data_IF_566509416218
#
_entry.id   IF_566509416218
#
_cell.length_a   1.000
_cell.length_b   1.000
_cell.length_c   1.000
_cell.angle_alpha   90.00
_cell.angle_beta   90.00
_cell.angle_gamma   90.00
#
_symmetry.space_group_name_H-M   'P 1'
#
loop_
_entity.id
_entity.type
_entity.pdbx_description
1 polymer ?
#
# COMPACT_ATOMS: atom_id res chain seq x y z
N UNK A 1 6.18 25.72 -45.94
CA UNK A 1 6.85 24.64 -45.61
C UNK A 1 7.54 24.17 -44.29
N UNK A 2 8.56 25.48 -44.15
CA UNK A 2 9.48 24.93 -42.87
C UNK A 2 8.56 25.77 -41.47
N UNK A 3 7.64 26.58 -41.87
CA UNK A 3 6.80 26.95 -40.77
C UNK A 3 6.30 25.89 -39.96
N UNK A 4 6.13 24.73 -40.85
CA UNK A 4 4.49 23.84 -40.51
C UNK A 4 5.66 22.65 -39.72
N UNK A 5 6.67 22.62 -39.98
CA UNK A 5 7.57 21.47 -39.26
C UNK A 5 8.08 22.02 -38.11
N UNK A 6 8.23 23.31 -37.61
CA UNK A 6 8.58 24.12 -36.04
C UNK A 6 7.04 23.66 -34.83
N UNK A 7 5.61 23.11 -35.53
CA UNK A 7 4.89 23.51 -35.04
C UNK A 7 4.86 21.83 -34.24
N UNK A 8 5.05 20.65 -34.91
CA UNK A 8 5.26 19.51 -34.39
C UNK A 8 6.53 19.00 -33.57
N UNK A 9 7.51 19.59 -33.12
CA UNK A 9 8.65 19.32 -32.79
C UNK A 9 7.95 19.95 -31.02
N UNK A 10 7.11 20.66 -31.30
CA UNK A 10 6.72 21.34 -29.77
C UNK A 10 5.78 20.21 -29.30
N UNK A 11 4.76 19.97 -29.90
CA UNK A 11 4.09 18.86 -29.36
C UNK A 11 4.53 17.25 -29.11
N UNK A 12 5.49 17.13 -29.58
CA UNK A 12 6.25 15.85 -29.06
C UNK A 12 6.68 15.71 -27.17
N UNK A 13 6.77 16.81 -26.97
CA UNK A 13 7.85 17.54 -25.84
C UNK A 13 6.81 17.02 -24.24
N UNK A 14 5.45 16.84 -24.53
CA UNK A 14 4.37 17.02 -23.29
C UNK A 14 4.27 15.72 -23.08
N UNK A 15 4.46 14.34 -23.45
CA UNK A 15 4.62 12.66 -23.17
C UNK A 15 5.46 12.86 -22.06
N UNK A 16 6.26 13.65 -21.30
CA UNK A 16 7.14 12.75 -20.34
C UNK A 16 5.90 12.71 -19.31
N UNK A 17 5.30 11.41 -19.23
CA UNK A 17 4.27 11.31 -17.71
C UNK A 17 5.41 11.54 -16.74
N UNK A 18 4.90 12.80 -16.34
CA UNK A 18 5.59 12.34 -14.78
C UNK A 18 4.78 11.12 -14.06
N UNK A 19 5.50 10.36 -13.52
CA UNK A 19 5.18 9.29 -12.89
C UNK A 19 4.93 10.09 -11.70
N UNK A 20 3.65 10.01 -11.53
CA UNK A 20 3.12 10.77 -10.18
C UNK A 20 3.15 9.58 -9.20
N UNK A 21 3.96 10.18 -8.34
CA UNK A 21 3.89 9.58 -7.36
C UNK A 21 3.04 9.50 -6.69
N UNK A 22 2.05 8.69 -6.61
CA UNK A 22 0.94 8.24 -6.11
C UNK A 22 0.73 8.21 -5.07
N UNK A 23 0.11 9.20 -4.44
CA UNK A 23 0.52 9.31 -2.41
C UNK A 23 -0.86 8.10 -2.50
N UNK A 24 -1.80 7.79 -3.00
CA UNK A 24 -2.12 6.84 -2.71
C UNK A 24 -2.15 5.31 -3.60
N UNK A 25 -2.85 4.43 -3.72
CA UNK A 25 -2.70 3.60 -4.21
C UNK A 25 -3.56 3.13 -5.75
N UNK A 26 -4.46 4.65 -6.07
CA UNK A 26 -5.22 5.10 -7.53
C UNK A 26 -6.66 3.86 -7.28
N UNK A 27 -6.36 3.30 -6.11
CA UNK A 27 -7.96 2.20 -6.33
C UNK A 27 -8.95 2.99 -4.83
N UNK A 28 -10.01 1.99 -5.29
CA UNK A 28 -11.03 2.80 -4.56
C UNK A 28 -11.39 1.68 -3.30
N UNK A 29 -10.96 0.46 -3.76
CA UNK A 29 -11.12 -0.47 -2.07
C UNK A 29 -9.71 -1.32 -2.22
N UNK A 30 -8.89 -0.96 -1.95
CA UNK A 30 -7.72 -1.73 -1.80
C UNK A 30 -7.76 -3.22 -1.22
N UNK A 31 -8.56 -3.73 -0.42
CA UNK A 31 -8.87 -5.18 -0.26
C UNK A 31 -9.69 -5.80 -1.28
N UNK A 32 -10.11 -5.49 -2.97
CA UNK A 32 -10.59 -6.24 -3.96
C UNK A 32 -9.94 -5.97 -4.69
N UNK A 33 -9.16 -4.42 -5.09
CA UNK A 33 -8.30 -4.03 -6.53
C UNK A 33 -6.79 -4.41 -6.23
N UNK A 34 -6.52 -4.60 -5.29
CA UNK A 34 -4.87 -4.74 -4.79
C UNK A 34 -4.57 -6.20 -4.57
N UNK A 35 -4.69 -7.39 -5.50
CA UNK A 35 -4.47 -8.83 -6.22
C UNK A 35 -3.44 -9.18 -4.64
N UNK A 36 -2.46 -8.97 -4.52
CA UNK A 36 -1.68 -9.31 -3.50
C UNK A 36 -2.30 -9.07 -1.95
N UNK A 37 -2.93 -8.03 -2.14
CA UNK A 37 -3.13 -7.65 -0.52
C UNK A 37 -5.04 -8.83 -0.42
N UNK A 38 -5.64 -8.92 -1.54
CA UNK A 38 -6.60 -9.91 -1.31
C UNK A 38 -5.95 -11.21 -1.39
N UNK A 39 -4.95 -11.55 -1.67
CA UNK A 39 -4.24 -13.01 -1.43
C UNK A 39 -3.80 -13.01 -0.31
N UNK A 40 -3.33 -11.96 0.23
CA UNK A 40 -2.90 -12.47 1.84
C UNK A 40 -3.50 -12.06 2.70
N UNK A 41 -4.56 -11.42 2.57
CA UNK A 41 -5.70 -11.69 3.91
C UNK A 41 -6.82 -12.65 3.92
N UNK A 42 -7.02 -13.62 2.60
CA UNK A 42 -7.25 -14.86 2.44
C UNK A 42 -6.70 -15.96 2.64
N UNK A 43 -5.08 -15.72 2.55
CA UNK A 43 -4.14 -17.17 3.76
C UNK A 43 -3.89 -16.62 4.82
N UNK A 44 -4.53 -15.05 5.42
CA UNK A 44 -4.20 -14.71 6.63
C UNK A 44 -5.46 -15.05 7.78
N UNK A 45 -6.60 -15.19 7.25
CA UNK A 45 -7.60 -15.37 7.72
C UNK A 45 -7.53 -16.68 8.43
N UNK A 46 -6.92 -17.37 8.15
CA UNK A 46 -6.65 -18.57 9.81
C UNK A 46 -6.17 -18.37 10.79
N UNK A 47 -5.62 -17.31 10.87
CA UNK A 47 -4.99 -16.93 11.73
C UNK A 47 -5.57 -15.91 12.41
N UNK A 48 -6.03 -15.90 13.97
CA UNK A 48 -7.00 -15.10 15.09
C UNK A 48 -6.48 -13.97 15.12
N UNK A 49 -4.85 -14.19 14.98
CA UNK A 49 -4.20 -12.76 16.05
C UNK A 49 -3.50 -11.81 14.97
N UNK A 50 -4.37 -12.13 13.80
CA UNK A 50 -3.53 -11.35 12.71
C UNK A 50 -4.32 -9.95 12.20
N UNK A 51 -4.06 -8.91 11.71
CA UNK A 51 -4.97 -8.00 10.91
C UNK A 51 -4.30 -7.04 10.81
N UNK A 52 -4.61 -6.25 9.02
CA UNK A 52 -4.22 -5.31 7.94
C UNK A 52 -4.66 -4.00 8.62
N UNK A 53 -2.77 -3.24 8.65
CA UNK A 53 -2.79 -1.61 8.45
C UNK A 53 -2.60 -1.12 7.85
N UNK A 54 -3.66 -0.24 7.44
CA UNK A 54 -3.12 0.34 6.32
C UNK A 54 -2.74 2.34 6.68
N UNK A 55 -1.74 2.86 6.11
CA UNK A 55 -0.92 4.07 6.62
C UNK A 55 -0.29 4.66 5.75
N UNK A 56 0.62 5.61 5.94
CA UNK A 56 1.25 6.54 5.41
C UNK A 56 2.75 6.34 5.40
N UNK A 57 3.68 6.13 4.85
CA UNK A 57 5.01 6.32 5.14
C UNK A 57 5.86 7.27 3.69
N UNK A 58 6.35 7.97 4.15
CA UNK A 58 6.84 9.37 3.40
C UNK A 58 5.69 9.75 2.13
N UNK A 59 4.06 10.31 2.77
CA UNK A 59 3.40 10.41 2.18
C UNK A 59 2.77 9.27 1.14
N UNK A 60 3.01 7.66 1.14
CA UNK A 60 2.99 7.23 0.25
C UNK A 60 1.83 6.42 0.97
N UNK A 61 0.87 5.80 0.35
CA UNK A 61 0.05 4.91 1.03
C UNK A 61 0.89 3.57 1.28
N UNK A 62 0.72 2.63 2.38
CA UNK A 62 1.93 1.22 2.66
C UNK A 62 0.49 0.56 3.61
N UNK A 63 1.31 -0.46 3.56
CA UNK A 63 0.20 -1.53 4.24
C UNK A 63 0.66 -2.71 5.37
N UNK A 64 0.70 -3.20 6.89
CA UNK A 64 1.74 -4.18 6.63
C UNK A 64 0.22 -4.66 7.92
N UNK A 65 0.98 -6.19 7.79
CA UNK A 65 -0.06 -6.76 8.85
C UNK A 65 0.76 -7.14 10.45
N UNK A 66 -0.28 -6.97 11.03
CA UNK A 66 0.47 -6.77 12.60
C UNK A 66 -0.25 -8.04 13.24
N UNK A 67 0.09 -7.80 14.43
CA UNK A 67 -0.22 -9.39 15.91
C UNK A 67 -0.47 -8.53 16.97
N UNK A 68 -1.53 -9.19 17.25
CA UNK A 68 -1.95 -8.52 19.07
C UNK A 68 -1.50 -10.38 19.94
N UNK A 69 -0.99 -11.07 19.59
CA UNK A 69 -0.75 -12.07 20.30
C UNK A 69 1.09 -11.74 20.81
N UNK A 70 1.21 -11.88 22.22
CA UNK A 70 1.95 -10.87 22.93
C UNK A 70 3.34 -12.24 22.60
N UNK A 71 2.89 -13.50 22.17
CA UNK A 71 4.10 -14.39 22.24
C UNK A 71 4.68 -14.28 20.49
N UNK A 72 3.82 -13.57 19.78
CA UNK A 72 4.67 -13.70 18.60
C UNK A 72 5.64 -11.70 18.29
N UNK A 73 7.05 -12.23 18.54
CA UNK A 73 7.60 -11.32 18.02
C UNK A 73 8.55 -11.01 16.62
N UNK A 74 7.28 -11.00 15.81
CA UNK A 74 7.59 -10.72 14.30
C UNK A 74 7.30 -8.94 13.69
N UNK A 75 8.42 -8.78 13.30
CA UNK A 75 8.53 -7.68 12.60
C UNK A 75 7.85 -7.76 11.20
N UNK A 76 7.01 -6.87 11.54
CA UNK A 76 5.54 -6.39 10.27
C UNK A 76 6.59 -5.69 9.11
N UNK A 77 6.37 -6.75 7.93
CA UNK A 77 7.02 -5.75 6.83
C UNK A 77 6.14 -4.83 6.58
N UNK A 78 6.49 -3.60 6.06
CA UNK A 78 5.92 -2.62 5.00
C UNK A 78 5.78 -2.91 3.69
N UNK A 79 4.56 -3.01 3.06
CA UNK A 79 4.83 -3.02 1.49
C UNK A 79 3.89 -1.79 0.94
N UNK A 80 4.01 -1.45 0.07
CA UNK A 80 3.72 -0.40 -1.17
C UNK A 80 2.47 -0.82 -1.20
N UNK A 81 2.15 0.08 -2.47
CA UNK A 81 0.87 -0.19 -3.37
C UNK A 81 1.15 -1.81 -4.03
N UNK A 82 2.16 -1.74 -4.72
CA UNK A 82 2.76 -2.88 -5.53
C UNK A 82 2.93 -4.39 -4.72
N UNK A 83 2.95 -4.14 -3.98
CA UNK A 83 3.62 -5.49 -2.38
C UNK A 83 4.75 -5.88 -2.54
N UNK A 84 5.51 -4.83 -2.52
CA UNK A 84 6.70 -4.45 -2.92
C UNK A 84 6.98 -4.20 -1.18
N UNK A 85 8.22 -4.41 -0.72
CA UNK A 85 8.88 -4.18 1.08
C UNK A 85 9.39 -3.57 0.69
N UNK A 86 9.27 -2.26 1.62
CA UNK A 86 10.25 -1.02 1.25
C UNK A 86 10.55 -1.10 3.08
N UNK A 87 12.23 -2.44 2.84
CA UNK A 87 13.36 -2.44 3.64
C UNK A 87 13.79 -1.45 4.66
N UNK A 88 13.76 0.10 4.53
CA UNK A 88 13.82 1.28 5.26
C UNK A 88 12.61 1.48 6.31
N UNK A 89 11.67 0.95 6.16
CA UNK A 89 10.68 1.19 6.80
C UNK A 89 10.21 0.28 8.00
N UNK A 90 10.11 1.32 9.44
CA UNK A 90 9.56 0.54 10.41
C UNK A 90 7.95 0.58 10.65
N UNK A 91 7.31 0.18 10.92
CA UNK A 91 5.16 0.45 11.94
C UNK A 91 5.87 1.74 12.73
N UNK A 92 6.82 2.21 13.35
CA UNK A 92 7.30 3.30 13.99
C UNK A 92 7.12 4.72 12.90
N UNK A 93 7.59 4.59 12.02
CA UNK A 93 7.65 5.55 10.87
C UNK A 93 6.18 5.72 10.12
N UNK A 94 5.52 4.82 10.22
CA UNK A 94 4.05 4.81 9.34
C UNK A 94 3.38 5.96 10.27
N UNK A 95 2.77 6.60 9.60
CA UNK A 95 1.90 7.83 10.08
C UNK A 95 0.16 7.23 9.75
N UNK A 96 -0.72 7.72 10.33
CA UNK A 96 -2.09 7.63 9.93
C UNK A 96 -2.70 6.25 9.98
N UNK A 97 -2.63 5.64 10.84
CA UNK A 97 -2.71 3.90 10.83
C UNK A 97 -4.59 4.12 10.94
N UNK A 98 -4.73 3.08 10.36
CA UNK A 98 -5.87 2.52 10.59
C UNK A 98 -6.11 1.06 10.25
N UNK A 99 -6.71 0.40 11.18
CA UNK A 99 -7.04 -0.73 10.75
C UNK A 99 -8.02 -1.20 9.43
N UNK A 100 -7.70 -1.79 8.37
CA UNK A 100 -8.38 -1.99 7.06
C UNK A 100 -9.11 -3.51 6.92
N UNK A 101 -8.34 -3.96 8.10
CA UNK A 101 -9.28 -5.82 7.71
C UNK A 101 -8.84 -6.35 8.78
N UNK A 102 -9.25 -6.97 9.38
CA UNK A 102 -9.29 -8.46 10.55
C UNK A 102 -9.93 -9.60 10.25
N UNK A 103 -9.61 -10.85 10.94
CA UNK A 103 -10.34 -12.38 10.10
C UNK A 103 -11.83 -12.00 11.07
N UNK A 104 -12.96 -12.69 10.90
CA UNK A 104 -14.56 -12.44 11.67
C UNK A 104 -14.01 -13.25 13.19
N UNK A 105 -13.38 -13.94 13.48
CA UNK A 105 -12.86 -14.97 14.46
C UNK A 105 -11.95 -14.11 15.45
N UNK A 106 -11.51 -12.91 14.78
CA UNK A 106 -10.40 -11.99 15.56
C UNK A 106 -10.23 -12.09 16.96
N UNK A 107 -9.31 -12.41 17.47
CA UNK A 107 -8.83 -12.27 18.58
C UNK A 107 -8.48 -10.73 19.59
N UNK A 108 -7.91 -9.64 18.97
CA UNK A 108 -7.50 -8.71 18.38
C UNK A 108 -8.57 -8.04 18.99
N UNK A 109 -8.55 -6.93 20.20
CA UNK A 109 -9.37 -6.49 20.59
C UNK A 109 -8.81 -4.67 19.75
N UNK A 110 -9.15 -4.17 18.50
CA UNK A 110 -8.72 -3.11 18.13
C UNK A 110 -9.70 -2.21 18.26
N UNK A 111 -10.50 -1.81 19.32
CA UNK A 111 -11.55 -0.20 19.15
C UNK A 111 -10.74 0.64 19.65
#
# INVERSE_FOLDING_TARGET
>A
MKKSIWLIVIFLIFQSCAEIMQADCGVDNPLEDLEWLKAETENSNRSGFIYLVQGKYKGRTVFFFNGCDPLQLTMAAIQDCRGEIIQEASVNDVRDQRVIWKPKNSACNLD
#
